data_IF_551181554702
#
_entry.id   IF_551181554702
#
_cell.length_a   1.000
_cell.length_b   1.000
_cell.length_c   1.000
_cell.angle_alpha   90.00
_cell.angle_beta   90.00
_cell.angle_gamma   90.00
#
_symmetry.space_group_name_H-M   'P 1'
#
loop_
_entity.id
_entity.type
_entity.pdbx_description
1 polymer ?
#
# COMPACT_ATOMS: atom_id res chain seq x y z
N UNK A 1 5.85 -16.56 2.91
CA UNK A 1 6.75 -16.85 1.69
C UNK A 1 6.00 -17.57 0.75
N UNK A 2 5.25 -17.14 0.31
CA UNK A 2 4.00 -17.69 -1.06
C UNK A 2 5.27 -18.56 -1.81
N UNK A 3 4.96 -20.08 -2.40
CA UNK A 3 5.59 -20.92 -3.06
C UNK A 3 6.25 -20.86 -4.36
N UNK A 4 7.19 -20.04 -4.98
CA UNK A 4 7.89 -20.10 -6.42
C UNK A 4 7.99 -22.05 -6.51
N UNK A 5 7.05 -22.69 -7.34
CA UNK A 5 7.57 -23.78 -7.64
C UNK A 5 7.23 -23.49 -9.62
N UNK A 6 8.74 -23.14 -9.93
CA UNK A 6 8.65 -23.31 -11.19
C UNK A 6 11.11 -23.21 -10.99
N UNK A 7 11.09 -24.06 -11.43
CA UNK A 7 12.81 -24.40 -11.50
C UNK A 7 13.19 -22.99 -11.54
N UNK A 8 14.50 -22.46 -11.14
CA UNK A 8 15.01 -21.52 -11.81
C UNK A 8 16.76 -21.93 -11.56
N UNK A 9 17.55 -22.83 -13.06
CA UNK A 9 18.63 -22.88 -13.11
C UNK A 9 19.52 -21.93 -13.55
N UNK A 10 20.68 -21.59 -12.81
CA UNK A 10 21.87 -20.43 -13.32
C UNK A 10 22.94 -21.79 -13.88
N UNK A 11 23.56 -21.48 -14.96
CA UNK A 11 24.26 -22.68 -15.38
C UNK A 11 25.33 -21.17 -15.37
N UNK A 12 26.96 -21.64 -14.79
CA UNK A 12 27.99 -20.49 -15.22
C UNK A 12 28.94 -21.24 -15.46
N UNK A 13 29.76 -20.97 -16.29
CA UNK A 13 30.96 -21.29 -17.50
C UNK A 13 32.27 -20.85 -17.12
N UNK A 14 33.20 -21.10 -15.97
CA UNK A 14 33.80 -20.36 -15.40
C UNK A 14 34.67 -20.47 -14.63
N UNK A 15 35.59 -19.94 -13.78
CA UNK A 15 36.40 -20.54 -12.98
C UNK A 15 35.91 -19.60 -11.60
N UNK A 16 35.27 -20.35 -10.43
CA UNK A 16 34.08 -19.73 -9.59
C UNK A 16 35.86 -19.35 -8.36
N UNK A 17 36.63 -20.43 -7.95
CA UNK A 17 38.04 -19.42 -7.25
C UNK A 17 39.55 -20.36 -7.52
N UNK A 18 40.49 -19.03 -7.64
CA UNK A 18 41.76 -19.93 -7.26
C UNK A 18 41.97 -19.90 -5.76
N UNK A 19 42.23 -21.04 -5.18
CA UNK A 19 42.75 -21.01 -3.94
C UNK A 19 41.75 -20.90 -2.15
N UNK A 20 40.42 -20.10 -2.60
CA UNK A 20 39.79 -20.71 -1.59
C UNK A 20 38.64 -21.88 -1.90
N UNK A 21 38.53 -22.90 -0.62
CA UNK A 21 37.84 -24.05 -0.33
C UNK A 21 36.37 -23.82 -0.40
N UNK A 22 35.99 -23.13 -0.30
CA UNK A 22 34.16 -22.59 -0.40
C UNK A 22 34.05 -21.65 -1.05
N UNK A 23 33.55 -21.56 -2.14
CA UNK A 23 32.65 -20.96 -2.96
C UNK A 23 31.51 -20.00 -2.40
N UNK A 24 31.34 -18.88 -1.93
CA UNK A 24 30.69 -18.37 -1.31
C UNK A 24 28.86 -18.52 -2.15
N UNK A 25 28.32 -19.14 -1.63
CA UNK A 25 26.80 -19.25 -1.81
C UNK A 25 25.75 -18.16 -3.31
N UNK A 26 25.85 -17.94 -3.57
CA UNK A 26 25.09 -17.16 -5.16
C UNK A 26 24.08 -17.40 -4.66
N UNK A 27 23.28 -15.56 -4.26
CA UNK A 27 22.27 -15.01 -3.43
C UNK A 27 21.76 -14.79 -4.94
N UNK A 28 20.49 -14.60 -5.21
CA UNK A 28 19.81 -14.07 -6.36
C UNK A 28 18.96 -13.72 -6.14
N UNK A 29 18.70 -12.27 -6.29
CA UNK A 29 17.33 -11.53 -6.13
C UNK A 29 16.15 -11.63 -6.88
N UNK A 30 15.48 -12.13 -6.84
CA UNK A 30 14.08 -12.92 -7.75
C UNK A 30 12.73 -11.57 -7.46
N UNK A 31 12.25 -10.60 -8.40
CA UNK A 31 11.42 -9.52 -7.90
C UNK A 31 9.95 -10.06 -8.79
N UNK A 32 8.57 -10.38 -8.03
CA UNK A 32 7.64 -10.21 -8.93
C UNK A 32 6.80 -9.10 -9.05
N UNK A 33 6.69 -8.56 -9.89
CA UNK A 33 5.92 -7.18 -9.54
C UNK A 33 4.78 -7.64 -11.09
N UNK A 34 4.81 -7.86 -11.71
CA UNK A 34 3.95 -7.44 -13.16
C UNK A 34 2.99 -9.10 -13.84
N UNK A 35 4.04 -10.33 -13.12
CA UNK A 35 3.96 -11.71 -13.69
C UNK A 35 3.54 -12.38 -12.67
N UNK A 36 2.89 -13.55 -12.15
CA UNK A 36 2.54 -14.63 -11.81
C UNK A 36 1.54 -14.21 -10.82
N UNK A 37 0.62 -12.93 -10.98
CA UNK A 37 -0.98 -13.33 -9.98
C UNK A 37 -2.06 -14.10 -10.33
N UNK A 38 -2.37 -14.29 -9.60
CA UNK A 38 -4.01 -15.28 -9.71
C UNK A 38 -4.85 -14.32 -10.56
N UNK A 39 -4.44 -14.20 -11.93
CA UNK A 39 -4.65 -13.55 -13.04
C UNK A 39 -4.16 -12.94 -13.65
N UNK A 40 -4.81 -11.65 -14.14
CA UNK A 40 -4.31 -10.38 -14.79
C UNK A 40 -3.78 -9.48 -13.93
N UNK A 41 -2.83 -9.00 -13.89
CA UNK A 41 -2.34 -7.51 -12.99
C UNK A 41 -3.24 -6.56 -13.21
N UNK A 42 -4.22 -6.17 -12.19
CA UNK A 42 -4.91 -5.03 -12.26
C UNK A 42 -3.62 -3.62 -12.05
N UNK A 43 -4.01 -2.89 -13.05
CA UNK A 43 -3.01 -1.74 -13.30
C UNK A 43 -1.75 -1.72 -13.52
N UNK A 44 -0.83 -2.21 -14.51
CA UNK A 44 0.59 -2.56 -14.58
C UNK A 44 1.20 -1.38 -14.54
N UNK A 45 1.24 -0.51 -14.73
CA UNK A 45 1.64 0.72 -15.56
C UNK A 45 2.29 1.30 -13.83
N UNK A 46 1.23 1.24 -12.77
CA UNK A 46 1.34 2.61 -11.37
C UNK A 46 1.66 0.98 -10.70
N UNK A 47 1.88 -0.57 -10.68
CA UNK A 47 2.28 -1.25 -9.82
C UNK A 47 4.04 -1.72 -9.31
N UNK A 48 4.31 -0.85 -10.15
CA UNK A 48 6.09 -0.81 -9.47
C UNK A 48 6.65 0.59 -9.54
N UNK A 49 6.74 1.00 -8.26
CA UNK A 49 7.40 1.88 -7.68
C UNK A 49 8.86 2.32 -8.13
N UNK A 50 10.07 2.73 -8.63
CA UNK A 50 11.02 2.83 -7.96
C UNK A 50 11.77 3.65 -7.08
N UNK A 51 12.01 3.20 -6.18
CA UNK A 51 12.79 4.60 -4.91
C UNK A 51 14.13 4.14 -5.08
N UNK A 52 15.10 5.20 -4.63
CA UNK A 52 15.98 5.25 -5.27
C UNK A 52 17.00 5.81 -3.85
N UNK A 53 18.04 5.08 -3.38
CA UNK A 53 18.79 5.23 -2.30
C UNK A 53 20.09 6.04 -2.19
N UNK A 54 20.29 7.33 -2.88
CA UNK A 54 21.22 7.78 -3.38
C UNK A 54 22.51 8.01 -2.07
N UNK A 55 21.70 7.75 -1.28
CA UNK A 55 22.96 8.36 0.51
C UNK A 55 23.59 6.86 0.84
N UNK A 56 22.87 5.96 0.90
CA UNK A 56 23.24 4.58 1.31
C UNK A 56 24.88 3.78 0.78
N UNK A 57 26.02 3.64 1.62
CA UNK A 57 26.69 3.13 1.81
C UNK A 57 27.05 1.71 0.25
N UNK A 58 27.60 1.79 0.14
CA UNK A 58 27.64 0.32 -1.12
C UNK A 58 29.07 -0.60 -0.25
N UNK A 59 28.95 -1.31 0.13
CA UNK A 59 30.38 -2.03 0.11
C UNK A 59 31.60 -2.08 -0.98
N UNK A 60 32.53 -1.93 -1.15
CA UNK A 60 32.93 -2.50 -2.31
C UNK A 60 32.55 -1.38 -3.82
N UNK A 61 32.13 -0.94 -3.78
CA UNK A 61 31.51 0.43 -5.22
C UNK A 61 32.60 0.32 -5.38
N UNK A 62 33.82 0.55 -5.17
CA UNK A 62 35.07 0.79 -6.53
C UNK A 62 35.39 -0.03 -6.91
N UNK A 63 35.07 -1.70 -6.95
CA UNK A 63 35.42 -2.62 -7.63
C UNK A 63 33.76 -2.78 -8.69
N UNK A 64 32.38 -2.04 -8.66
CA UNK A 64 31.78 -2.07 -9.44
C UNK A 64 31.68 -1.51 -10.58
N UNK A 65 30.91 -2.14 -11.38
CA UNK A 65 30.45 -1.34 -12.49
C UNK A 65 29.35 0.06 -12.25
N UNK A 66 29.03 0.83 -13.26
CA UNK A 66 28.14 2.01 -12.89
C UNK A 66 26.75 1.39 -12.81
N UNK A 67 26.50 0.38 -13.48
CA UNK A 67 25.37 0.00 -13.70
C UNK A 67 24.90 -0.70 -12.79
N UNK A 68 25.94 -1.80 -12.15
CA UNK A 68 25.69 -2.51 -10.97
C UNK A 68 25.11 -1.23 -9.62
N UNK A 69 26.08 -0.26 -9.42
CA UNK A 69 25.76 0.55 -8.65
C UNK A 69 24.00 1.02 -8.61
N UNK A 70 23.69 1.26 -10.20
CA UNK A 70 22.46 1.84 -10.08
C UNK A 70 21.41 0.72 -9.55
N UNK A 71 21.60 0.12 -10.14
CA UNK A 71 20.62 -1.51 -9.99
C UNK A 71 20.98 -1.71 -8.34
N UNK A 72 22.03 -1.52 -7.46
CA UNK A 72 21.96 -1.75 -5.66
C UNK A 72 21.23 -0.64 -5.20
N UNK A 73 20.98 0.83 -5.50
CA UNK A 73 20.26 1.81 -5.36
C UNK A 73 18.83 1.38 -5.52
N UNK A 74 18.82 0.75 -6.74
CA UNK A 74 17.43 1.28 -6.93
C UNK A 74 16.40 -0.17 -6.32
N UNK A 75 15.50 0.50 -5.10
CA UNK A 75 14.55 -0.22 -4.61
C UNK A 75 13.13 -0.23 -5.47
N UNK A 76 12.97 -1.36 -6.04
CA UNK A 76 12.06 -2.17 -6.57
C UNK A 76 10.75 -2.40 -5.61
N UNK A 77 9.84 -1.07 -5.13
CA UNK A 77 9.22 -1.25 -4.42
C UNK A 77 7.74 -1.74 -4.92
N UNK A 78 6.51 -2.26 -4.08
CA UNK A 78 5.31 -2.32 -4.66
C UNK A 78 4.36 -1.54 -4.35
N UNK A 79 3.59 -1.05 -4.97
CA UNK A 79 2.49 -0.09 -4.39
C UNK A 79 1.52 -0.87 -4.25
N UNK A 80 0.90 -0.21 -2.60
CA UNK A 80 0.30 -0.93 -1.63
C UNK A 80 -1.12 -1.26 -2.00
N UNK A 81 -1.63 0.18 -2.89
CA UNK A 81 -2.65 -0.75 -3.60
C UNK A 81 -3.45 -1.61 -4.34
N UNK A 82 -1.89 -1.86 -4.73
CA UNK A 82 -1.67 -3.16 -5.72
C UNK A 82 -1.47 -4.37 -4.53
N UNK A 83 -0.93 -4.17 -3.52
CA UNK A 83 -0.61 -5.32 -2.24
C UNK A 83 -2.08 -5.85 -2.12
N UNK A 84 -2.90 -4.62 -1.69
CA UNK A 84 -4.30 -4.74 -1.11
C UNK A 84 -5.27 -5.60 -2.01
N UNK A 85 -5.37 -5.27 -3.50
CA UNK A 85 -5.90 -5.58 -4.29
C UNK A 85 -5.37 -7.40 -4.31
N UNK A 86 -4.40 -7.65 -4.55
CA UNK A 86 -3.55 -9.20 -4.09
C UNK A 86 -4.15 -9.62 -3.19
N UNK A 87 -4.54 -8.99 -1.88
CA UNK A 87 -4.83 -10.04 -0.52
C UNK A 87 -6.50 -10.30 -1.02
N UNK A 88 -6.90 -9.32 -1.89
CA UNK A 88 -8.50 -9.50 -2.12
C UNK A 88 -8.46 -10.84 -3.10
N UNK A 89 -8.31 -10.35 -4.24
CA UNK A 89 -8.26 -11.34 -5.09
C UNK A 89 -7.73 -12.89 -5.18
N UNK A 90 -6.75 -13.05 -4.64
CA UNK A 90 -6.26 -14.16 -4.59
C UNK A 90 -6.48 -15.41 -4.27
N UNK A 91 -7.13 -16.19 -4.41
CA UNK A 91 -7.70 -17.69 -4.10
C UNK A 91 -7.04 -18.37 -3.14
N UNK A 92 -5.70 -18.84 -3.29
CA UNK A 92 -5.07 -19.26 -2.79
C UNK A 92 -4.64 -19.14 -1.42
N UNK A 93 -4.36 -17.60 -0.92
CA UNK A 93 -4.17 -17.34 0.07
C UNK A 93 -4.78 -15.92 0.56
N UNK A 94 -5.85 -15.51 -0.62
CA UNK A 94 -6.49 -14.01 0.11
C UNK A 94 -7.89 -14.25 0.53
N UNK A 95 -8.70 -13.54 0.20
CA UNK A 95 -10.22 -13.54 0.41
C UNK A 95 -11.08 -14.16 -0.49
N UNK A 96 -9.93 -14.17 -1.83
CA UNK A 96 -10.31 -15.13 -3.65
C UNK A 96 -12.02 -14.29 -4.06
N UNK A 97 -11.85 -12.51 -3.33
CA UNK A 97 -13.20 -11.83 -4.05
C UNK A 97 -12.72 -11.71 -5.14
N UNK A 98 -13.58 -11.31 -6.17
CA UNK A 98 -13.66 -11.03 -7.45
C UNK A 98 -13.66 -9.37 -7.93
N UNK A 99 -12.97 -8.77 -8.94
CA UNK A 99 -12.75 -7.85 -8.67
C UNK A 99 -13.52 -6.49 -9.17
N UNK A 100 -15.06 -6.98 -9.44
CA UNK A 100 -16.33 -6.54 -9.04
C UNK A 100 -16.71 -6.59 -7.68
N UNK A 101 -16.12 -7.27 -6.47
CA UNK A 101 -16.66 -6.74 -5.03
C UNK A 101 -15.67 -5.86 -5.02
N UNK A 102 -14.85 -5.29 -5.65
CA UNK A 102 -13.81 -3.97 -5.55
C UNK A 102 -14.42 -2.53 -6.14
N UNK A 103 -14.10 -1.58 -5.12
CA UNK A 103 -14.14 -0.13 -6.21
C UNK A 103 -13.39 0.48 -7.00
N UNK A 104 -12.86 -0.18 -7.84
CA UNK A 104 -11.81 0.03 -8.77
C UNK A 104 -11.45 1.47 -8.82
N UNK A 105 -12.43 2.46 -9.24
CA UNK A 105 -12.11 3.64 -9.14
C UNK A 105 -11.50 4.23 -7.90
N UNK A 106 -11.80 3.64 -6.38
CA UNK A 106 -11.48 4.10 -5.31
C UNK A 106 -9.96 3.88 -5.46
N UNK A 107 -9.66 2.59 -5.52
CA UNK A 107 -8.10 1.90 -5.69
C UNK A 107 -7.61 2.30 -6.89
N UNK A 108 -8.23 3.06 -7.79
CA UNK A 108 -7.04 3.35 -9.17
C UNK A 108 -6.49 5.12 -8.48
N UNK A 109 -7.67 5.80 -8.07
CA UNK A 109 -6.82 7.20 -7.38
C UNK A 109 -6.05 6.69 -6.34
N UNK A 110 -6.12 5.80 -5.48
CA UNK A 110 -5.42 5.54 -4.61
C UNK A 110 -4.05 5.44 -4.82
N UNK A 111 -4.06 4.46 -6.04
CA UNK A 111 -2.63 4.19 -6.41
C UNK A 111 -2.15 5.06 -7.38
N UNK A 112 -2.92 5.98 -7.83
CA UNK A 112 -2.02 6.94 -9.02
C UNK A 112 -1.30 7.98 -7.75
N UNK A 113 -2.39 8.56 -6.37
CA UNK A 113 -1.66 9.44 -5.25
C UNK A 113 -0.29 8.36 -4.76
N UNK A 114 -0.57 7.46 -4.70
CA UNK A 114 0.68 6.35 -4.32
C UNK A 114 2.27 6.40 -4.93
N UNK A 115 1.72 6.11 -5.60
CA UNK A 115 2.52 6.46 -7.57
C UNK A 115 3.48 7.36 -7.25
N UNK A 116 2.32 8.91 -7.48
CA UNK A 116 3.07 10.47 -7.28
C UNK A 116 3.92 10.74 -6.15
N UNK A 117 3.71 10.30 -4.81
CA UNK A 117 4.28 10.54 -3.73
C UNK A 117 5.54 9.80 -3.78
N UNK A 118 5.39 8.50 -4.92
CA UNK A 118 6.48 7.63 -4.85
C UNK A 118 7.00 6.54 -3.37
N UNK A 119 5.53 6.47 -2.89
CA UNK A 119 5.62 5.77 -1.66
C UNK A 119 5.10 4.33 -1.70
N UNK A 120 6.54 3.72 -2.06
CA UNK A 120 6.04 1.78 -2.40
C UNK A 120 6.48 1.35 -0.83
N UNK A 121 6.04 0.15 -0.86
CA UNK A 121 6.06 -0.78 0.09
C UNK A 121 7.19 -2.24 -0.01
N UNK A 122 7.74 -2.77 1.02
CA UNK A 122 8.85 -3.72 0.89
C UNK A 122 8.48 -4.76 1.88
N UNK A 123 7.03 -5.11 1.63
CA UNK A 123 6.76 -6.48 2.94
C UNK A 123 6.84 -7.64 2.26
N UNK A 124 7.03 -8.47 4.00
CA UNK A 124 7.35 -9.89 3.22
C UNK A 124 6.05 -10.33 4.44
N UNK A 125 5.10 -11.20 3.17
CA UNK A 125 4.23 -11.68 3.69
C UNK A 125 4.57 -12.97 4.28
N UNK A 126 4.10 -13.46 5.24
CA UNK A 126 4.42 -14.87 5.88
C UNK A 126 3.08 -15.43 6.44
N UNK A 127 2.95 -17.26 5.88
CA UNK A 127 1.46 -17.47 6.37
C UNK A 127 1.30 -17.63 7.63
N UNK A 128 2.28 -17.29 8.46
CA UNK A 128 2.02 -17.67 10.35
C UNK A 128 1.25 -16.59 10.80
N UNK A 129 1.03 -15.14 9.83
CA UNK A 129 0.17 -14.37 10.80
C UNK A 129 -1.21 -14.70 9.51
N UNK A 130 -2.05 -13.79 10.54
CA UNK A 130 -3.67 -13.53 9.93
C UNK A 130 -3.18 -12.46 8.91
N UNK A 131 -4.15 -12.68 7.63
CA UNK A 131 -4.68 -12.07 6.50
C UNK A 131 -4.82 -10.84 7.12
N UNK A 132 -5.90 -10.61 7.63
CA UNK A 132 -6.26 -9.26 8.03
C UNK A 132 -5.31 -8.51 9.06
N UNK A 133 -4.10 -9.12 9.46
CA UNK A 133 -3.27 -8.03 10.82
C UNK A 133 -2.60 -7.78 9.48
N UNK A 134 -1.96 -8.39 8.04
CA UNK A 134 -1.42 -7.90 7.15
C UNK A 134 -1.71 -6.85 6.25
N UNK A 135 -3.13 -7.00 6.24
CA UNK A 135 -3.80 -5.84 5.20
C UNK A 135 -3.96 -4.69 6.20
N UNK A 136 -4.35 -5.04 7.53
CA UNK A 136 -4.36 -3.75 9.06
C UNK A 136 -2.79 -3.17 8.57
N UNK A 137 -1.45 -3.78 8.81
CA UNK A 137 -0.61 -3.22 8.87
C UNK A 137 -0.03 -2.80 7.60
N UNK A 138 -0.76 -2.85 6.19
CA UNK A 138 -0.99 -2.19 5.13
C UNK A 138 -1.53 -1.07 5.06
N UNK A 139 -2.49 -1.25 5.90
CA UNK A 139 -3.53 0.10 6.17
C UNK A 139 -2.68 1.63 7.28
N UNK A 140 -2.11 0.86 8.11
CA UNK A 140 -1.78 1.88 9.28
C UNK A 140 -0.34 2.53 8.13
N UNK A 141 0.32 1.90 7.27
CA UNK A 141 1.57 2.47 6.77
C UNK A 141 1.46 3.17 5.56
N UNK A 142 0.10 3.16 5.01
CA UNK A 142 -0.23 3.93 3.81
C UNK A 142 -1.22 5.24 4.52
N UNK A 143 -1.65 4.86 5.74
CA UNK A 143 -2.42 5.99 6.43
C UNK A 143 -3.94 5.29 5.81
N UNK A 144 -4.83 4.71 5.35
CA UNK A 144 -5.78 4.49 4.46
C UNK A 144 -6.75 3.73 5.62
N UNK A 145 -8.00 3.82 5.32
CA UNK A 145 -9.43 3.14 5.72
C UNK A 145 -9.63 2.38 4.55
N UNK A 146 -10.40 1.14 4.89
CA UNK A 146 -10.62 0.12 3.89
C UNK A 146 -12.22 -0.17 4.38
N UNK A 147 -13.40 -0.01 4.08
CA UNK A 147 -14.40 -0.20 4.10
C UNK A 147 -15.83 -0.37 2.92
N UNK A 148 -16.26 -1.68 3.90
CA UNK A 148 -17.46 -1.83 2.71
C UNK A 148 -18.68 -0.85 2.74
N UNK A 149 -18.66 -0.01 1.46
CA UNK A 149 -19.97 0.44 1.70
C UNK A 149 -21.37 0.49 1.34
N UNK A 150 -22.37 0.54 2.18
CA UNK A 150 -23.51 -0.35 2.50
C UNK A 150 -24.38 0.01 1.16
N UNK A 151 -24.12 0.91 0.46
CA UNK A 151 -25.40 0.99 -0.34
C UNK A 151 -24.62 0.56 -1.79
N UNK A 152 -23.37 0.11 -2.28
CA UNK A 152 -22.77 -0.66 -3.49
C UNK A 152 -22.49 -2.02 -3.30
N UNK A 153 -22.02 -1.80 -1.99
CA UNK A 153 -21.94 -3.80 -1.08
C UNK A 153 -20.35 -3.65 -1.56
N UNK A 154 -19.87 -2.44 -2.22
CA UNK A 154 -18.39 -2.74 -2.48
C UNK A 154 -17.06 -2.23 -1.45
N UNK A 155 -16.28 -3.36 -1.52
CA UNK A 155 -14.91 -2.83 -1.08
C UNK A 155 -14.30 -1.51 -1.48
N UNK A 156 -14.22 -0.24 -0.84
CA UNK A 156 -13.82 1.02 -1.02
C UNK A 156 -12.40 1.26 -0.37
N UNK A 157 -11.97 1.33 -0.58
CA UNK A 157 -10.42 1.93 -0.59
C UNK A 157 -10.10 3.31 0.00
N UNK A 158 -9.97 4.69 0.90
CA UNK A 158 -9.94 6.20 0.84
C UNK A 158 -8.60 6.49 1.93
N UNK A 159 -7.85 7.10 1.45
CA UNK A 159 -6.33 7.52 1.90
C UNK A 159 -6.81 8.47 2.67
N UNK A 160 -5.78 8.64 3.79
CA UNK A 160 -6.09 9.70 4.86
C UNK A 160 -5.39 11.00 4.81
N UNK A 161 -5.01 11.39 3.76
CA UNK A 161 -4.48 12.71 3.17
C UNK A 161 -5.52 13.98 3.12
N UNK A 162 -4.99 15.15 2.50
CA UNK A 162 -4.93 16.53 3.01
C UNK A 162 -5.80 16.95 1.54
N UNK A 163 -6.79 15.86 1.57
CA UNK A 163 -7.64 15.89 0.34
C UNK A 163 -8.83 16.73 0.93
N UNK A 164 -8.73 18.44 2.04
CA UNK A 164 -9.95 19.31 1.55
C UNK A 164 -8.79 20.71 2.31
N UNK A 165 -9.75 21.27 1.40
CA UNK A 165 -9.31 22.68 1.22
C UNK A 165 -9.74 23.69 2.58
N UNK A 166 -8.85 23.71 3.28
CA UNK A 166 -9.50 24.70 4.40
C UNK A 166 -10.17 25.95 4.83
N UNK A 167 -10.01 26.50 3.12
CA UNK A 167 -10.82 27.48 2.93
C UNK A 167 -12.44 27.29 2.61
N UNK A 168 -12.64 26.04 2.17
CA UNK A 168 -13.93 25.43 1.79
C UNK A 168 -14.34 24.70 3.35
N UNK A 169 -13.90 24.57 4.22
CA UNK A 169 -14.19 24.37 5.71
C UNK A 169 -15.65 24.97 6.18
N UNK A 170 -16.90 24.41 6.44
CA UNK A 170 -17.27 25.35 7.12
C UNK A 170 -17.17 25.53 8.50
N UNK A 171 -16.59 27.24 8.61
CA UNK A 171 -16.16 27.53 10.11
C UNK A 171 -17.74 27.60 10.78
N UNK A 172 -17.88 26.49 11.68
CA UNK A 172 -18.87 26.93 12.57
C UNK A 172 -18.81 27.82 13.65
N UNK A 173 -18.83 28.96 13.75
CA UNK A 173 -18.97 30.04 14.58
C UNK A 173 -20.39 29.85 15.72
N UNK A 174 -20.16 29.92 17.08
CA UNK A 174 -21.57 30.38 17.38
C UNK A 174 -22.82 30.56 17.14
N UNK A 175 -22.67 31.51 16.21
CA UNK A 175 -24.11 31.95 15.58
C UNK A 175 -24.52 31.21 14.05
N UNK A 176 -23.50 29.96 14.13
CA UNK A 176 -23.89 29.04 12.48
C UNK A 176 -23.94 27.44 13.49
N UNK A 177 -24.04 27.24 14.42
CA UNK A 177 -23.70 26.00 14.81
C UNK A 177 -25.09 25.58 14.72
N UNK A 178 -25.33 24.10 14.64
CA UNK A 178 -26.25 23.35 14.67
C UNK A 178 -26.84 23.20 16.02
N UNK A 179 -26.20 23.70 17.13
CA UNK A 179 -26.76 23.94 18.74
C UNK A 179 -28.28 24.41 18.31
N UNK A 180 -29.57 24.23 17.69
CA UNK A 180 -30.77 24.07 18.00
C UNK A 180 -31.55 23.62 19.34
N UNK A 181 -30.69 24.48 20.74
CA UNK A 181 -30.76 24.05 21.78
C UNK A 181 -32.12 24.81 22.04
N UNK A 182 -33.23 24.07 21.64
CA UNK A 182 -34.81 24.02 22.06
C UNK A 182 -34.98 24.94 23.39
N UNK A 183 -34.55 26.48 23.70
CA UNK A 183 -34.86 27.37 25.15
C UNK A 183 -36.32 26.72 25.22
N UNK A 184 -36.95 25.42 25.71
CA UNK A 184 -38.39 25.36 26.79
C UNK A 184 -38.21 26.82 27.24
N UNK A 185 -38.69 27.64 26.88
CA UNK A 185 -39.73 28.63 27.41
C UNK A 185 -40.20 28.39 28.80
N UNK A 186 -39.56 28.53 30.25
CA UNK A 186 -39.61 27.80 31.26
C UNK A 186 -40.61 28.77 31.48
N UNK A 187 -42.58 28.47 31.63
CA UNK A 187 -43.00 29.48 32.32
C UNK A 187 -43.10 30.09 33.64
N UNK A 188 -42.45 31.84 33.02
CA UNK A 188 -42.75 32.49 34.12
C UNK A 188 -43.66 32.97 34.42
N UNK A 189 -44.38 32.75 35.57
CA UNK A 189 -46.24 32.67 35.89
C UNK A 189 -45.91 34.35 35.64
N UNK A 190 -47.13 34.64 35.63
CA UNK A 190 -47.50 35.80 36.09
C UNK A 190 -47.93 36.09 37.33
N UNK A 191 -47.65 37.06 38.27
CA UNK A 191 -48.25 37.36 38.75
C UNK A 191 -48.69 39.25 38.57
N UNK A 192 -49.73 39.34 39.01
CA UNK A 192 -50.59 40.80 38.78
C UNK A 192 -49.96 42.00 39.25
N UNK A 193 -50.19 43.28 39.47
CA UNK A 193 -50.22 44.64 39.95
C UNK A 193 -51.10 44.71 41.07
N UNK A 194 -50.10 45.26 42.10
CA UNK A 194 -50.35 46.11 43.01
C UNK A 194 -49.33 47.07 43.21
#
# INVERSE_FOLDING_TARGET
MPGFRGLVTTFFSGLVSCYSASPKPWSYRVRRTTQGWDGPVWYPEKALILLQNTEGQLDDEADLTAEQIANLRAIHAMNPAHILVECALNRDWGRGLVLGDLNIDSYRIAADRLYDEGFGLCFRYNRQDDLNTFVQQVLDHIGAAQYGDLSTGKLTLKLLRDDYDPNTLPLFTYDNGIVGCAGRRQHQRRRGPE
#
